data_IF_085427821175
#
_entry.id   IF_085427821175
#
_cell.length_a   1.000
_cell.length_b   1.000
_cell.length_c   1.000
_cell.angle_alpha   90.00
_cell.angle_beta   90.00
_cell.angle_gamma   90.00
#
_symmetry.space_group_name_H-M   'P 1'
#
loop_
_entity.id
_entity.type
_entity.pdbx_description
1 polymer ?
#
# COMPACT_ATOMS: atom_id res chain seq x y z
N UNK A 1 -9.94 27.99 -40.76
CA UNK A 1 -10.17 28.48 -39.83
C UNK A 1 -9.88 27.50 -37.89
N UNK A 2 -8.66 26.56 -37.81
CA UNK A 2 -7.88 25.65 -36.68
C UNK A 2 -8.55 26.33 -35.01
N UNK A 3 -9.93 25.92 -34.69
CA UNK A 3 -10.06 26.20 -33.01
C UNK A 3 -10.06 25.02 -32.60
N UNK A 4 -8.59 25.13 -31.69
CA UNK A 4 -8.44 24.55 -30.34
C UNK A 4 -8.07 23.20 -30.25
N UNK A 5 -6.50 22.98 -30.69
CA UNK A 5 -5.76 21.71 -29.94
C UNK A 5 -5.30 21.86 -28.52
N UNK A 6 -7.31 22.61 -27.93
CA UNK A 6 -7.29 21.89 -26.39
C UNK A 6 -6.96 20.79 -25.90
N UNK A 7 -5.49 20.27 -25.86
CA UNK A 7 -5.44 18.66 -25.21
C UNK A 7 -5.86 18.93 -24.03
N UNK A 8 -6.96 18.58 -24.06
CA UNK A 8 -7.96 18.20 -22.68
C UNK A 8 -6.74 16.77 -22.47
N UNK A 9 -6.32 17.19 -21.01
CA UNK A 9 -5.95 16.24 -20.67
C UNK A 9 -7.69 15.24 -20.31
N UNK A 10 -7.30 14.14 -20.01
CA UNK A 10 -8.79 13.42 -20.05
C UNK A 10 -8.87 13.87 -18.70
N UNK A 11 -10.64 14.63 -18.63
CA UNK A 11 -10.42 15.44 -17.62
C UNK A 11 -11.68 13.78 -16.49
N UNK A 12 -10.65 13.91 -15.21
CA UNK A 12 -11.52 13.07 -14.47
C UNK A 12 -12.45 13.60 -14.50
N UNK A 13 -13.80 12.69 -14.60
CA UNK A 13 -15.25 12.75 -14.56
C UNK A 13 -15.32 13.47 -12.40
N UNK A 14 -16.23 14.14 -12.64
CA UNK A 14 -16.64 14.24 -11.02
C UNK A 14 -17.26 12.65 -10.60
N UNK A 15 -17.66 11.66 -11.32
CA UNK A 15 -17.57 10.81 -11.07
C UNK A 15 -16.84 9.50 -10.24
N UNK A 16 -15.63 9.78 -11.47
CA UNK A 16 -14.15 9.39 -11.20
C UNK A 16 -13.24 9.79 -10.02
N UNK A 17 -13.76 11.08 -9.99
CA UNK A 17 -12.92 11.97 -8.61
C UNK A 17 -13.86 11.51 -7.40
N UNK A 18 -14.85 10.92 -7.24
CA UNK A 18 -15.35 10.72 -6.02
C UNK A 18 -14.78 9.04 -5.56
N UNK A 19 -15.04 8.51 -6.94
CA UNK A 19 -14.34 7.16 -7.04
C UNK A 19 -12.91 6.86 -6.24
N UNK A 20 -12.31 8.18 -6.47
CA UNK A 20 -10.93 7.90 -6.23
C UNK A 20 -10.50 8.36 -4.91
N UNK A 21 -11.97 9.49 -4.42
CA UNK A 21 -12.01 9.80 -2.94
C UNK A 21 -12.46 8.77 -1.85
N UNK A 22 -13.47 7.97 -2.56
CA UNK A 22 -13.99 6.66 -2.04
C UNK A 22 -13.30 5.71 -1.67
N UNK A 23 -11.79 5.47 -1.92
CA UNK A 23 -10.78 4.65 -2.42
C UNK A 23 -10.14 4.90 -1.79
N UNK A 24 -9.60 6.21 -1.52
CA UNK A 24 -8.76 6.30 -0.23
C UNK A 24 -8.81 6.28 0.93
N UNK A 25 -10.20 6.84 1.01
CA UNK A 25 -10.87 6.84 2.46
C UNK A 25 -11.08 5.27 2.85
N UNK A 26 -11.25 4.34 1.82
CA UNK A 26 -11.14 2.98 2.45
C UNK A 26 -9.73 2.29 2.80
N UNK A 27 -8.60 2.61 1.86
CA UNK A 27 -7.47 2.54 1.45
C UNK A 27 -6.93 2.89 3.16
N UNK A 28 -7.09 4.15 3.93
CA UNK A 28 -6.80 4.38 5.12
C UNK A 28 -7.58 3.89 5.91
N UNK A 29 -9.17 3.74 6.16
CA UNK A 29 -9.35 2.92 7.07
C UNK A 29 -8.81 1.04 7.17
N UNK A 30 -8.30 1.23 5.91
CA UNK A 30 -7.99 -0.76 5.82
C UNK A 30 -6.68 -0.30 6.85
N UNK A 31 -5.99 0.53 6.41
CA UNK A 31 -4.54 0.59 6.97
C UNK A 31 -4.88 0.68 9.05
N UNK A 32 -5.28 1.91 8.89
CA UNK A 32 -5.57 2.21 10.34
C UNK A 32 -6.29 1.08 11.21
N UNK A 33 -6.67 -0.18 10.59
CA UNK A 33 -7.30 -1.69 11.09
C UNK A 33 -6.46 -2.28 10.82
N UNK A 34 -5.14 -2.05 10.25
CA UNK A 34 -4.79 -3.59 9.80
C UNK A 34 -4.21 -4.35 10.67
N UNK A 35 -4.91 -5.60 9.86
CA UNK A 35 -4.89 -6.86 10.54
C UNK A 35 -4.96 -8.19 9.79
N UNK A 36 -4.17 -9.87 10.21
CA UNK A 36 -4.41 -10.61 9.01
C UNK A 36 -5.69 -10.45 8.41
N UNK A 37 -7.02 -10.69 8.89
CA UNK A 37 -7.91 -10.29 8.36
C UNK A 37 -8.20 -9.47 7.00
N UNK A 38 -7.59 -7.97 7.28
CA UNK A 38 -7.58 -6.96 6.33
C UNK A 38 -6.65 -7.60 5.19
N UNK A 39 -5.29 -8.27 5.79
CA UNK A 39 -4.33 -8.28 4.97
C UNK A 39 -4.82 -9.26 3.85
N UNK A 40 -5.67 -10.50 4.50
CA UNK A 40 -6.06 -11.32 3.76
C UNK A 40 -7.34 -10.92 2.26
N UNK A 41 -7.81 -9.97 3.18
CA UNK A 41 -9.24 -9.85 2.73
C UNK A 41 -8.38 -8.66 1.31
N UNK A 42 -7.61 -7.65 1.31
CA UNK A 42 -6.95 -6.89 0.67
C UNK A 42 -6.38 -7.84 -0.30
N UNK A 43 -5.35 -8.68 -0.40
CA UNK A 43 -4.59 -9.43 -0.82
C UNK A 43 -5.33 -10.16 -2.19
N UNK A 44 -6.49 -11.07 -1.44
CA UNK A 44 -7.82 -11.36 -2.01
C UNK A 44 -8.17 -10.46 -3.03
N UNK A 45 -8.80 -9.65 -2.91
CA UNK A 45 -9.07 -8.64 -4.08
C UNK A 45 -8.13 -8.21 -4.88
N UNK A 46 -6.97 -8.36 -4.51
CA UNK A 46 -5.89 -7.81 -5.08
C UNK A 46 -5.74 -8.80 -6.49
N UNK A 47 -5.28 -9.99 -6.25
CA UNK A 47 -5.53 -11.39 -6.78
C UNK A 47 -6.85 -11.37 -7.53
N UNK A 48 -7.97 -11.23 -6.97
CA UNK A 48 -8.87 -11.02 -7.82
C UNK A 48 -9.52 -10.17 -8.93
N UNK A 49 -9.11 -8.48 -8.45
CA UNK A 49 -8.79 -8.07 -10.01
C UNK A 49 -7.68 -8.56 -10.65
N UNK A 50 -6.63 -8.38 -10.52
CA UNK A 50 -5.33 -9.10 -11.37
C UNK A 50 -6.04 -10.26 -12.23
N UNK A 51 -6.42 -11.21 -11.80
CA UNK A 51 -7.70 -12.40 -12.86
C UNK A 51 -8.86 -11.58 -13.75
N UNK A 52 -9.32 -10.77 -13.14
CA UNK A 52 -10.41 -10.05 -14.17
C UNK A 52 -9.63 -9.77 -15.20
N UNK A 53 -8.55 -8.28 -15.04
CA UNK A 53 -8.12 -7.70 -15.58
C UNK A 53 -7.39 -8.64 -16.77
N UNK A 54 -7.28 -9.75 -16.67
CA UNK A 54 -6.12 -10.53 -17.10
C UNK A 54 -7.38 -11.03 -18.42
N UNK A 55 -8.39 -11.12 -18.09
CA UNK A 55 -9.37 -12.06 -18.57
C UNK A 55 -9.69 -11.05 -19.70
N UNK A 56 -10.54 -9.69 -19.01
CA UNK A 56 -10.37 -8.44 -20.48
C UNK A 56 -9.56 -8.09 -21.03
N UNK A 57 -8.24 -8.27 -20.40
CA UNK A 57 -7.20 -7.70 -21.61
C UNK A 57 -7.49 -8.88 -22.62
N UNK A 58 -7.94 -10.15 -22.31
CA UNK A 58 -8.17 -10.58 -23.75
C UNK A 58 -9.05 -10.98 -24.10
N UNK A 59 -10.24 -11.00 -23.83
CA UNK A 59 -11.34 -11.38 -23.66
C UNK A 59 -12.18 -10.12 -24.88
N UNK A 60 -11.83 -8.61 -24.56
CA UNK A 60 -12.51 -7.50 -24.70
C UNK A 60 -11.69 -7.26 -26.23
N UNK A 61 -12.48 -6.37 -27.12
CA UNK A 61 -11.54 -5.43 -28.10
C UNK A 61 -11.30 -3.92 -27.72
N UNK A 62 -10.52 -3.26 -28.76
CA UNK A 62 -10.71 -1.54 -28.22
C UNK A 62 -10.25 -1.13 -26.90
N UNK A 63 -10.98 0.23 -26.64
CA UNK A 63 -10.50 0.90 -25.35
C UNK A 63 -10.90 0.32 -24.28
N UNK A 64 -11.66 -1.07 -24.03
CA UNK A 64 -11.75 -1.98 -22.98
C UNK A 64 -10.39 -2.57 -22.55
N UNK A 65 -10.28 -3.15 -23.51
CA UNK A 65 -8.73 -4.31 -23.76
C UNK A 65 -7.53 -3.75 -23.51
N UNK A 66 -7.49 -2.40 -23.88
CA UNK A 66 -5.97 -1.13 -23.65
C UNK A 66 -6.35 -1.16 -22.30
N UNK A 67 -6.97 -0.87 -21.95
CA UNK A 67 -7.33 -0.19 -20.27
C UNK A 67 -6.81 -1.47 -19.29
N UNK A 68 -7.43 -2.51 -19.66
CA UNK A 68 -7.33 -3.88 -19.30
C UNK A 68 -5.87 -4.04 -18.74
N UNK A 69 -5.07 -3.88 -20.15
CA UNK A 69 -3.66 -4.58 -20.45
C UNK A 69 -2.67 -3.45 -19.87
N UNK A 70 -3.04 -2.18 -19.66
CA UNK A 70 -2.01 -1.55 -19.24
C UNK A 70 -2.74 -1.27 -17.66
N UNK A 71 -3.29 -1.89 -17.16
CA UNK A 71 -3.38 -1.56 -15.85
C UNK A 71 -3.00 -3.09 -14.99
N UNK A 72 -2.98 -3.98 -15.75
CA UNK A 72 -2.52 -5.25 -15.44
C UNK A 72 -0.78 -5.22 -15.64
N UNK A 73 -0.26 -4.70 -16.62
CA UNK A 73 1.26 -4.47 -17.17
C UNK A 73 1.40 -4.08 -15.60
N UNK A 74 0.99 -2.84 -14.82
CA UNK A 74 1.48 -1.67 -13.60
C UNK A 74 1.54 -2.85 -13.09
N UNK A 75 0.44 -3.54 -12.64
CA UNK A 75 0.30 -4.14 -10.90
C UNK A 75 1.13 -5.28 -11.16
N UNK A 76 1.55 -5.51 -12.67
CA UNK A 76 2.67 -6.86 -12.56
C UNK A 76 4.24 -6.48 -11.98
N UNK A 77 4.17 -5.53 -12.77
CA UNK A 77 5.60 -4.67 -12.66
C UNK A 77 5.71 -4.37 -11.10
N UNK A 78 5.42 -3.83 -10.34
CA UNK A 78 4.77 -3.59 -9.47
C UNK A 78 4.85 -4.80 -8.35
N UNK A 79 4.48 -5.90 -8.42
CA UNK A 79 4.43 -6.74 -8.04
C UNK A 79 5.55 -7.37 -8.11
N UNK A 80 6.38 -7.53 -8.98
CA UNK A 80 7.48 -7.66 -9.50
C UNK A 80 8.69 -7.33 -8.48
N UNK A 81 8.87 -6.10 -8.98
CA UNK A 81 9.75 -4.83 -7.69
C UNK A 81 9.69 -5.24 -6.35
N UNK A 82 8.26 -5.48 -5.65
CA UNK A 82 8.14 -6.03 -4.36
C UNK A 82 8.38 -7.40 -4.02
N UNK A 83 8.23 -8.24 -4.77
CA UNK A 83 9.36 -9.33 -4.66
C UNK A 83 10.35 -9.80 -4.42
N UNK A 84 11.41 -8.46 -5.38
CA UNK A 84 12.76 -8.36 -5.49
C UNK A 84 13.15 -7.84 -3.99
N UNK A 85 12.75 -7.26 -3.08
CA UNK A 85 13.03 -6.65 -2.27
C UNK A 85 13.71 -8.11 -1.41
N UNK A 86 15.29 -7.59 -0.69
CA UNK A 86 15.71 -8.90 -0.03
C UNK A 86 14.82 -9.38 1.16
N UNK A 87 14.44 -10.33 1.19
CA UNK A 87 13.83 -11.01 2.69
C UNK A 87 15.01 -10.97 3.33
N UNK A 88 15.61 -9.69 4.05
CA UNK A 88 15.76 -9.63 5.34
C UNK A 88 14.80 -10.32 6.32
N UNK A 89 15.32 -11.31 7.11
CA UNK A 89 14.28 -12.11 8.18
C UNK A 89 13.94 -11.64 9.12
N UNK A 90 12.68 -11.40 8.66
CA UNK A 90 12.22 -10.12 9.51
C UNK A 90 12.17 -10.76 11.42
N UNK A 91 12.30 -11.71 11.53
CA UNK A 91 13.01 -12.22 13.14
C UNK A 91 14.08 -11.30 13.41
N UNK A 92 15.38 -11.53 12.57
CA UNK A 92 16.89 -10.81 12.84
C UNK A 92 16.18 -9.35 12.37
N UNK A 93 15.15 -8.60 11.87
CA UNK A 93 15.27 -7.02 11.37
C UNK A 93 14.61 -6.05 12.65
N UNK A 94 13.46 -6.64 13.27
CA UNK A 94 12.58 -6.37 14.07
C UNK A 94 13.49 -5.58 14.98
N UNK A 95 14.44 -6.25 16.01
CA UNK A 95 15.27 -5.82 16.98
C UNK A 95 16.63 -4.89 15.89
N UNK A 96 16.97 -5.32 15.07
CA UNK A 96 17.82 -4.20 14.28
C UNK A 96 17.32 -2.87 13.78
N UNK A 97 16.07 -2.69 12.97
CA UNK A 97 15.12 -1.96 12.21
C UNK A 97 14.53 -0.61 13.58
N UNK A 98 14.17 -1.44 14.89
CA UNK A 98 13.89 -1.06 15.79
C UNK A 98 14.88 0.13 16.92
N UNK A 99 15.72 -0.52 16.53
CA UNK A 99 17.18 -0.06 17.34
C UNK A 99 18.36 0.65 16.15
N UNK A 100 17.42 1.45 15.47
CA UNK A 100 17.81 2.57 14.75
C UNK A 100 19.05 2.48 14.13
N UNK A 101 19.32 1.73 13.10
CA UNK A 101 20.22 1.61 12.32
C UNK A 101 19.97 2.30 11.27
N UNK A 102 20.48 3.68 10.36
CA UNK A 102 20.14 4.11 9.61
C UNK A 102 20.18 4.04 8.46
N UNK A 103 21.47 2.70 8.18
CA UNK A 103 22.17 2.44 7.05
C UNK A 103 21.21 1.33 6.32
N UNK A 104 20.31 0.41 7.13
CA UNK A 104 19.02 0.08 6.31
C UNK A 104 18.16 1.09 5.36
N UNK A 105 17.94 2.08 5.82
CA UNK A 105 17.29 3.28 5.11
C UNK A 105 17.71 3.57 3.52
N UNK A 106 18.93 3.27 3.47
CA UNK A 106 19.92 3.30 2.28
C UNK A 106 20.00 2.31 1.50
N UNK A 107 19.42 1.20 1.93
CA UNK A 107 19.85 -0.06 0.86
C UNK A 107 18.35 -0.04 0.35
N UNK A 108 17.88 0.63 -0.84
CA UNK A 108 17.05 -0.27 -1.77
C UNK A 108 15.44 0.08 -1.79
N UNK A 109 14.92 -0.07 -0.04
CA UNK A 109 13.71 0.55 -0.28
C UNK A 109 12.43 1.23 -1.39
N UNK A 110 11.67 0.66 -2.09
CA UNK A 110 11.01 1.58 -2.97
C UNK A 110 10.51 2.52 -2.25
N UNK A 111 10.22 3.53 -3.32
CA UNK A 111 9.56 4.75 -2.45
C UNK A 111 7.93 4.97 -1.75
N UNK A 112 7.70 3.74 -2.36
CA UNK A 112 5.77 3.46 -1.47
C UNK A 112 6.68 2.69 -0.14
N UNK A 113 7.40 1.94 0.22
CA UNK A 113 7.98 1.32 1.43
C UNK A 113 8.48 2.52 2.13
N UNK A 114 9.18 3.42 1.76
CA UNK A 114 9.46 4.73 2.58
C UNK A 114 8.16 5.34 2.81
N UNK A 115 7.09 5.55 1.90
CA UNK A 115 6.18 6.45 2.19
C UNK A 115 5.04 5.40 3.11
N UNK A 116 5.16 4.39 3.15
CA UNK A 116 3.98 3.41 4.45
C UNK A 116 4.80 3.16 5.41
N UNK A 117 6.05 3.39 5.47
CA UNK A 117 6.52 3.29 7.12
C UNK A 117 6.78 4.39 7.70
N UNK A 118 6.82 5.50 6.85
CA UNK A 118 6.75 7.22 7.75
C UNK A 118 5.05 7.14 8.04
N UNK A 119 4.32 6.50 6.92
CA UNK A 119 2.71 6.67 7.61
C UNK A 119 2.69 6.34 8.76
N UNK A 120 3.25 4.88 8.81
CA UNK A 120 2.88 3.96 10.15
C UNK A 120 3.42 4.32 11.46
N UNK A 121 4.52 5.22 11.20
CA UNK A 121 5.15 5.53 12.47
C UNK A 121 3.93 6.69 12.97
N UNK A 122 3.82 7.40 12.31
CA UNK A 122 2.69 8.03 12.49
C UNK A 122 1.38 7.71 12.99
N UNK A 123 1.18 6.82 12.44
CA UNK A 123 -0.59 5.96 13.26
C UNK A 123 -0.19 4.61 14.14
N UNK A 124 1.14 4.41 14.86
CA UNK A 124 1.19 3.17 15.08
C UNK A 124 1.48 3.92 16.32
N UNK A 125 -0.05 3.22 17.42
CA UNK A 125 0.11 3.62 18.90
C UNK A 125 0.87 2.44 19.85
N UNK A 126 1.58 2.06 20.47
CA UNK A 126 1.89 1.60 21.23
C UNK A 126 0.79 1.45 22.67
N UNK A 127 0.83 0.35 22.54
CA UNK A 127 -0.16 -0.19 24.02
C UNK A 127 0.55 -1.76 24.74
N UNK A 128 0.29 -1.83 26.04
CA UNK A 128 0.99 -2.87 26.28
C UNK A 128 -0.35 -3.84 26.94
N UNK A 129 0.28 -5.02 26.48
CA UNK A 129 -0.91 -6.23 27.17
C UNK A 129 -0.44 -6.73 27.85
N UNK A 130 -1.15 -7.49 29.03
CA UNK A 130 -0.79 -8.55 29.72
C UNK A 130 -0.67 -10.01 29.14
N UNK A 131 0.15 -10.65 29.14
CA UNK A 131 0.20 -11.86 28.58
C UNK A 131 -0.86 -12.82 29.16
N UNK A 132 -0.92 -12.67 30.31
CA UNK A 132 -1.84 -13.90 31.16
C UNK A 132 -3.60 -13.70 30.33
N UNK A 133 -3.80 -12.19 30.61
CA UNK A 133 -5.02 -11.65 30.63
C UNK A 133 -5.60 -11.46 29.38
N UNK A 134 -4.95 -10.67 28.26
CA UNK A 134 -4.71 -10.21 27.12
C UNK A 134 -5.48 -8.94 27.83
N UNK A 135 -5.18 -7.97 28.31
CA UNK A 135 -5.89 -6.84 29.05
C UNK A 135 -5.23 -6.26 28.63
N UNK A 136 -5.59 -4.84 27.94
CA UNK A 136 -4.95 -3.69 27.84
C UNK A 136 -4.66 -2.95 28.84
N UNK A 137 -3.27 -2.84 29.08
CA UNK A 137 -2.78 -1.60 30.37
C UNK A 137 -2.87 -0.44 29.95
N UNK A 138 -3.80 0.24 30.50
CA UNK A 138 -3.69 1.69 30.27
C UNK A 138 -1.82 2.48 30.46
N UNK A 139 -1.15 3.15 29.64
CA UNK A 139 -0.08 3.52 30.08
C UNK A 139 0.08 4.23 30.99
N UNK A 140 -0.47 4.38 32.00
CA UNK A 140 -0.63 5.74 33.52
C UNK A 140 0.41 6.17 33.86
N UNK A 141 1.66 5.13 33.65
CA UNK A 141 3.46 5.49 33.95
C UNK A 141 4.29 6.43 33.14
N UNK A 142 4.65 8.09 32.74
CA UNK A 142 4.76 8.70 32.23
C UNK A 142 6.45 8.37 31.84
N UNK A 143 7.06 7.54 32.67
CA UNK A 143 8.53 7.09 32.85
C UNK A 143 8.72 5.75 32.47
N UNK A 144 7.96 5.29 32.17
CA UNK A 144 8.64 3.60 30.98
C UNK A 144 9.21 3.73 30.13
N UNK A 145 10.73 4.20 29.99
CA UNK A 145 11.40 3.87 28.58
C UNK A 145 10.46 3.07 27.69
N UNK A 146 10.22 3.11 26.11
CA UNK A 146 9.14 1.73 25.75
C UNK A 146 10.58 0.62 25.68
N UNK A 147 10.13 -0.34 26.40
CA UNK A 147 11.49 -1.61 26.44
C UNK A 147 10.82 -2.15 24.87
N UNK A 148 11.28 -2.01 24.18
CA UNK A 148 10.83 -2.11 22.74
C UNK A 148 12.01 -3.92 22.73
N UNK A 149 11.50 -5.06 23.22
CA UNK A 149 12.11 -5.85 23.29
C UNK A 149 11.18 -6.99 24.33
N UNK A 150 11.23 -8.48 23.82
CA UNK A 150 10.95 -9.32 25.03
C UNK A 150 12.11 -9.11 25.78
N UNK A 151 12.67 -8.49 26.48
CA UNK A 151 13.43 -8.35 27.39
C UNK A 151 13.12 -8.60 28.84
N UNK A 152 13.44 -9.52 29.52
CA UNK A 152 12.79 -9.40 31.25
C UNK A 152 12.54 -8.01 31.66
N UNK A 153 11.54 -7.94 31.90
CA UNK A 153 11.36 -6.09 32.98
C UNK A 153 12.01 -6.23 33.80
N UNK A 154 13.51 -5.74 34.56
CA UNK A 154 13.57 -6.02 35.73
C UNK A 154 12.18 -5.55 36.61
N UNK A 155 12.55 -6.79 37.88
CA UNK A 155 11.43 -7.25 38.46
C UNK A 155 11.17 -6.14 39.50
N UNK A 156 12.11 -5.32 39.73
CA UNK A 156 12.24 -4.36 40.71
C UNK A 156 11.44 -3.08 39.92
N UNK A 157 11.08 -2.78 39.01
CA UNK A 157 10.30 -1.81 37.93
C UNK A 157 9.12 -2.50 37.73
N UNK A 158 8.72 -3.41 38.36
CA UNK A 158 7.42 -4.13 37.98
C UNK A 158 6.13 -3.35 39.19
N UNK A 159 4.83 -2.94 38.93
CA UNK A 159 3.73 -2.31 39.49
C UNK A 159 3.74 -3.67 40.33
N UNK A 160 3.73 -3.10 42.05
CA UNK A 160 3.35 -4.14 42.87
C UNK A 160 2.30 -4.87 43.43
N UNK A 161 1.22 -4.56 42.41
CA UNK A 161 -0.20 -4.99 42.01
C UNK A 161 -0.28 -5.99 40.96
N UNK A 162 1.12 -6.26 40.44
CA UNK A 162 1.02 -7.38 39.27
C UNK A 162 1.59 -8.53 39.32
N UNK A 163 1.02 -9.64 38.49
CA UNK A 163 0.83 -11.19 39.23
C UNK A 163 2.03 -11.89 38.86
N UNK A 164 2.98 -10.99 37.54
CA UNK A 164 4.07 -11.86 37.53
C UNK A 164 3.60 -12.34 35.94
N UNK A 165 2.87 -12.16 35.19
CA UNK A 165 2.73 -12.66 33.91
C UNK A 165 3.44 -11.59 32.95
N UNK A 166 4.24 -11.97 32.26
CA UNK A 166 4.69 -11.05 31.20
C UNK A 166 3.93 -10.06 30.56
N UNK A 167 4.63 -8.75 30.24
CA UNK A 167 3.94 -7.33 29.38
C UNK A 167 4.06 -7.66 28.03
N UNK A 168 3.16 -7.74 27.02
CA UNK A 168 4.14 -7.47 25.58
C UNK A 168 3.73 -6.33 25.41
N UNK A 169 4.32 -5.61 24.69
CA UNK A 169 4.59 -4.52 23.72
C UNK A 169 3.72 -5.04 22.50
N UNK A 170 2.52 -4.68 21.79
CA UNK A 170 1.59 -4.77 20.95
C UNK A 170 1.57 -3.25 19.74
N UNK A 171 2.16 -2.92 19.22
CA UNK A 171 1.96 -1.80 18.06
C UNK A 171 0.95 -2.19 17.48
N UNK A 172 -0.61 -1.22 17.39
CA UNK A 172 -0.88 -1.57 16.51
C UNK A 172 -1.41 -0.41 15.02
N UNK A 173 -1.38 -0.39 14.26
CA UNK A 173 -1.40 -1.88 13.39
C UNK A 173 -0.23 -2.57 13.14
N UNK A 174 0.26 -4.09 13.50
CA UNK A 174 1.25 -4.77 13.37
C UNK A 174 1.67 -4.33 11.45
N UNK A 175 3.33 -4.36 11.94
CA UNK A 175 3.88 -3.39 10.96
C UNK A 175 3.51 -4.08 9.78
N UNK A 176 4.36 -5.64 9.55
CA UNK A 176 3.62 -6.25 8.73
C UNK A 176 2.60 -6.02 7.76
N UNK A 177 1.45 -6.90 8.40
CA UNK A 177 0.23 -6.45 8.18
C UNK A 177 -0.55 -4.86 7.12
N UNK A 178 0.17 -3.83 8.04
CA UNK A 178 -0.13 -2.72 7.04
C UNK A 178 1.12 -2.40 5.99
N UNK A 179 2.34 -3.12 6.00
CA UNK A 179 2.89 -2.83 4.72
C UNK A 179 2.22 -3.98 3.99
N UNK A 180 2.00 -5.20 3.66
CA UNK A 180 1.24 -5.87 3.03
C UNK A 180 -0.20 -5.21 2.11
N UNK A 181 -0.62 -4.75 3.09
CA UNK A 181 -2.07 -3.69 2.91
C UNK A 181 -1.83 -2.83 1.76
N UNK A 182 -0.74 -1.82 2.47
CA UNK A 182 -0.43 -0.79 1.93
C UNK A 182 0.42 -1.07 0.29
N UNK A 183 1.29 -1.92 0.32
CA UNK A 183 1.85 -2.64 -1.05
C UNK A 183 0.34 -3.24 -1.96
N UNK A 184 -0.47 -3.46 -1.42
CA UNK A 184 -1.69 -4.12 -2.19
C UNK A 184 -2.45 -2.68 -3.07
N UNK A 185 -3.16 -2.05 -1.81
CA UNK A 185 -3.13 -0.63 -2.18
C UNK A 185 -2.70 0.38 -3.42
N UNK A 186 -1.11 0.32 -3.16
CA UNK A 186 -0.40 0.75 -4.11
C UNK A 186 -0.61 0.31 -5.82
N UNK A 187 -0.49 -1.20 -5.64
CA UNK A 187 -0.86 -1.97 -6.88
C UNK A 187 -1.77 -1.75 -7.48
N UNK A 188 -3.30 -1.55 -6.75
CA UNK A 188 -4.34 -1.01 -7.23
C UNK A 188 -3.98 -0.02 -7.73
N UNK A 189 -3.88 1.00 -7.21
CA UNK A 189 -3.65 2.54 -7.54
C UNK A 189 -2.64 2.42 -8.78
N UNK A 190 -1.66 2.21 -8.17
CA UNK A 190 -0.89 1.87 -10.36
C UNK A 190 -1.36 1.39 -11.36
N UNK A 191 -2.23 0.38 -10.94
CA UNK A 191 -3.14 -0.79 -12.23
C UNK A 191 -3.83 0.39 -12.77
N UNK A 192 -4.69 1.28 -12.12
CA UNK A 192 -5.72 1.97 -12.29
C UNK A 192 -4.74 3.34 -12.92
N UNK A 193 -4.08 3.64 -12.86
CA UNK A 193 -3.01 4.95 -13.55
C UNK A 193 -2.83 4.36 -15.03
N UNK A 194 -2.11 3.08 -14.78
CA UNK A 194 -1.92 2.07 -15.94
C UNK A 194 -2.31 1.80 -17.33
N UNK A 195 -4.09 2.03 -16.31
CA UNK A 195 -4.97 1.69 -17.70
C UNK A 195 -5.45 2.47 -18.40
N UNK A 196 -5.45 3.44 -17.26
CA UNK A 196 -5.61 5.26 -17.53
C UNK A 196 -4.88 5.45 -19.34
N UNK A 197 -3.23 5.64 -18.73
CA UNK A 197 -2.17 5.71 -19.55
C UNK A 197 -2.52 5.18 -21.28
N UNK A 198 -2.75 3.81 -20.52
CA UNK A 198 -2.86 3.09 -22.11
C UNK A 198 -3.78 3.44 -22.65
N UNK A 199 -5.01 4.11 -22.53
CA UNK A 199 -5.95 4.36 -23.38
C UNK A 199 -5.82 5.59 -24.00
N UNK A 200 -4.88 6.58 -22.92
CA UNK A 200 -4.70 7.79 -23.65
C UNK A 200 -3.63 7.40 -24.43
N UNK A 201 -2.66 6.64 -24.46
CA UNK A 201 -1.58 6.64 -26.01
C UNK A 201 -2.23 6.19 -27.10
N UNK A 202 -3.33 4.94 -26.93
CA UNK A 202 -4.64 4.47 -27.81
C UNK A 202 -5.11 5.44 -28.60
N UNK A 203 -5.57 6.37 -27.99
CA UNK A 203 -6.20 7.83 -28.40
C UNK A 203 -5.41 8.38 -29.36
N UNK A 204 -4.30 8.96 -28.71
CA UNK A 204 -3.56 9.42 -29.26
C UNK A 204 -2.89 8.97 -30.68
N UNK A 205 -2.74 7.61 -30.56
CA UNK A 205 -2.96 6.80 -31.73
C UNK A 205 -3.37 6.89 -33.04
N UNK A 206 -4.74 6.90 -32.61
CA UNK A 206 -5.77 6.83 -33.56
C UNK A 206 -6.33 8.21 -34.02
N UNK A 207 -6.27 9.57 -33.41
CA UNK A 207 -6.19 10.62 -33.98
C UNK A 207 -4.88 10.81 -34.79
N UNK A 208 -3.82 9.90 -34.76
CA UNK A 208 -2.63 10.67 -35.50
C UNK A 208 -2.99 9.68 -37.11
N UNK A 209 -3.65 8.49 -36.96
CA UNK A 209 -3.55 7.80 -37.96
C UNK A 209 -4.73 8.13 -39.07
N UNK A 210 -5.61 9.33 -38.15
CA UNK A 210 -6.94 9.87 -38.98
C UNK A 210 -6.47 11.38 -39.42
N UNK A 211 -5.20 12.18 -38.78
CA UNK A 211 -5.33 13.12 -39.45
C UNK A 211 -3.97 12.60 -40.66
N UNK A 212 -3.60 11.62 -40.36
CA UNK A 212 -2.24 11.41 -41.70
C UNK A 212 -3.50 10.87 -43.13
N UNK A 213 -4.25 10.15 -42.83
CA UNK A 213 -5.53 9.95 -43.96
C UNK A 213 -6.12 11.03 -44.72
N UNK A 214 -6.47 12.44 -43.73
CA UNK A 214 -7.24 12.91 -44.07
C UNK A 214 -6.69 14.08 -44.84
N UNK A 215 -5.17 13.90 -44.74
CA UNK A 215 -3.71 14.85 -45.21
C UNK A 215 -4.01 15.09 -46.77
N UNK A 216 -5.20 13.99 -47.05
CA UNK A 216 -4.34 14.15 -49.19
C UNK A 216 -4.19 15.50 -49.36
N UNK A 217 -2.63 15.25 -50.22
CA UNK A 217 -2.04 16.77 -51.05
C UNK A 217 -3.37 16.92 -52.13
N UNK A 218 -4.43 17.54 -51.86
CA UNK A 218 -5.37 18.31 -53.22
C UNK A 218 -4.52 19.58 -53.58
#
# INVERSE_FOLDING_TARGET
MATGWRSRLPGISLRELLGIIAFVAVAFASLLNASEGWAIAVFGLTIALTIVLAIVAVAERGSRQTAAAGALIAMLAYAVLWTQQPETTLEDSWDQVMGVDPVLTDKGFLLTSRALYAAWHRVNGTYMVEWETGRVVEQTAPNYPPAYGQGNVPQDQVPPNWSGGGLIYKGLPVPEHFLAVGHCLWAILLGYLGGKFAVWIFARRIAREENVAGGSPT
#
